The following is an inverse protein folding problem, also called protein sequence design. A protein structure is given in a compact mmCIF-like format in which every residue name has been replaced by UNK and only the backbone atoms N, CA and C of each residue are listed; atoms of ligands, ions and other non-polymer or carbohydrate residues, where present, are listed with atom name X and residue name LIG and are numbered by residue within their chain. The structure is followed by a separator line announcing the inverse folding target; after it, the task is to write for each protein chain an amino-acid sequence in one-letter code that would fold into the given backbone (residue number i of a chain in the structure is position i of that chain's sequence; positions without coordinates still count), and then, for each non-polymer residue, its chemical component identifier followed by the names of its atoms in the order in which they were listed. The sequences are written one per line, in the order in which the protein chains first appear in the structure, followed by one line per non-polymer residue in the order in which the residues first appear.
data_IF_613491942599
#
_entry.id   IF_613491942599
#
_cell.length_a   1.000
_cell.length_b   1.000
_cell.length_c   1.000
_cell.angle_alpha   90.00
_cell.angle_beta   90.00
_cell.angle_gamma   90.00
#
_symmetry.space_group_name_H-M   'P 1'
#
loop_
_entity.id
_entity.type
_entity.pdbx_description
1 polymer ?
#
# COMPACT_ATOMS: atom_id res chain seq x y z
N UNK A 1 -84.44 -48.36 69.40
CA UNK A 1 -84.72 -47.91 70.76
C UNK A 1 -84.27 -46.70 70.85
N UNK A 2 -84.34 -45.47 71.08
CA UNK A 2 -85.84 -44.73 71.10
C UNK A 2 -86.01 -43.80 71.01
N UNK A 3 -87.31 -43.30 70.47
CA UNK A 3 -88.12 -41.88 70.87
C UNK A 3 -87.14 -40.90 71.08
N UNK A 4 -87.02 -39.85 69.84
CA UNK A 4 -87.70 -38.83 70.31
C UNK A 4 -88.42 -38.06 69.54
N UNK A 5 -89.79 -38.76 69.09
CA UNK A 5 -91.18 -38.14 68.91
C UNK A 5 -91.47 -37.66 69.80
N UNK A 6 -90.97 -36.80 70.78
CA UNK A 6 -91.86 -36.49 71.93
C UNK A 6 -91.32 -35.23 72.36
N UNK A 7 -91.78 -34.14 71.67
CA UNK A 7 -91.68 -32.74 72.25
C UNK A 7 -92.03 -32.06 70.91
N UNK A 8 -92.71 -31.78 70.27
CA UNK A 8 -93.27 -30.85 69.03
C UNK A 8 -95.12 -31.00 69.75
N UNK A 9 -94.91 -30.00 71.15
CA UNK A 9 -96.06 -29.77 71.59
C UNK A 9 -96.28 -28.13 71.17
N UNK A 10 -95.60 -27.48 70.87
CA UNK A 10 -95.52 -25.67 70.19
C UNK A 10 -95.71 -25.80 68.96
N UNK A 11 -96.49 -25.47 68.32
CA UNK A 11 -96.93 -25.05 66.75
C UNK A 11 -95.79 -24.37 66.40
N UNK A 12 -95.07 -23.45 67.25
CA UNK A 12 -94.06 -22.70 67.42
C UNK A 12 -92.66 -23.33 66.38
N UNK A 13 -92.22 -24.74 67.55
CA UNK A 13 -91.09 -24.81 67.02
C UNK A 13 -90.91 -25.62 65.62
N UNK A 14 -92.61 -26.03 65.26
CA UNK A 14 -92.31 -26.60 63.63
C UNK A 14 -92.61 -25.26 62.81
N UNK A 15 -92.76 -24.36 63.24
CA UNK A 15 -92.86 -23.17 62.36
C UNK A 15 -91.62 -22.88 62.27
N UNK A 16 -90.98 -23.20 63.27
CA UNK A 16 -89.34 -22.47 62.97
C UNK A 16 -88.46 -23.68 62.57
N UNK A 17 -88.36 -25.12 62.28
CA UNK A 17 -88.25 -26.10 61.75
C UNK A 17 -88.41 -25.79 59.88
N UNK A 18 -89.78 -25.54 59.45
CA UNK A 18 -90.07 -25.54 58.66
C UNK A 18 -89.08 -23.93 58.01
N UNK A 19 -89.30 -23.13 58.66
CA UNK A 19 -88.57 -22.22 58.28
C UNK A 19 -87.40 -22.29 58.06
N UNK A 20 -86.52 -22.72 58.94
CA UNK A 20 -85.17 -23.31 58.72
C UNK A 20 -85.00 -23.84 57.33
N UNK A 21 -86.05 -24.74 57.39
CA UNK A 21 -85.88 -25.64 56.12
C UNK A 21 -86.06 -24.90 54.95
N UNK A 22 -87.32 -24.20 54.97
CA UNK A 22 -87.23 -23.18 53.89
C UNK A 22 -85.92 -22.46 53.50
N UNK A 23 -85.30 -21.39 54.36
CA UNK A 23 -83.88 -21.33 54.35
C UNK A 23 -83.03 -22.03 53.59
N UNK A 24 -82.59 -23.21 54.51
CA UNK A 24 -81.78 -23.68 54.08
C UNK A 24 -82.05 -24.55 52.09
N UNK A 25 -83.07 -24.31 52.51
CA UNK A 25 -83.81 -24.89 50.45
C UNK A 25 -83.63 -23.69 49.48
N UNK A 26 -83.78 -22.13 50.16
CA UNK A 26 -83.73 -21.14 49.35
C UNK A 26 -82.33 -21.01 49.00
N UNK A 27 -81.39 -21.22 50.22
CA UNK A 27 -79.86 -20.90 50.02
C UNK A 27 -79.43 -21.97 49.35
N UNK A 28 -79.31 -23.16 48.97
CA UNK A 28 -79.25 -24.43 48.49
C UNK A 28 -79.33 -23.95 46.95
N UNK A 29 -80.78 -23.36 46.72
CA UNK A 29 -81.51 -23.06 45.52
C UNK A 29 -80.24 -21.78 44.52
N UNK A 30 -80.01 -21.37 45.89
CA UNK A 30 -79.20 -20.11 45.34
C UNK A 30 -77.68 -20.42 44.82
N UNK A 31 -77.42 -21.02 45.75
CA UNK A 31 -75.77 -21.45 45.34
C UNK A 31 -76.00 -22.59 44.14
N UNK A 32 -76.72 -23.74 43.75
CA UNK A 32 -77.08 -24.18 42.53
C UNK A 32 -77.28 -23.23 41.25
N UNK A 33 -77.85 -22.19 41.46
CA UNK A 33 -78.25 -20.76 40.53
C UNK A 33 -76.90 -20.50 40.08
N UNK A 34 -75.91 -19.89 41.14
CA UNK A 34 -74.47 -19.77 40.32
C UNK A 34 -73.82 -20.84 40.37
N UNK A 35 -73.49 -21.91 40.81
CA UNK A 35 -72.92 -22.84 40.28
C UNK A 35 -73.38 -23.18 38.60
N UNK A 36 -74.45 -23.01 38.48
CA UNK A 36 -75.22 -23.45 36.82
C UNK A 36 -74.58 -22.27 36.02
N UNK A 37 -74.81 -21.01 36.62
CA UNK A 37 -74.12 -19.93 35.84
C UNK A 37 -72.71 -20.00 35.71
N UNK A 38 -71.99 -20.25 36.84
CA UNK A 38 -70.46 -20.55 37.01
C UNK A 38 -70.13 -21.94 35.76
N UNK A 39 -70.57 -23.10 35.79
CA UNK A 39 -70.64 -24.12 34.78
C UNK A 39 -70.81 -23.32 33.15
N UNK A 40 -72.30 -22.24 32.97
CA UNK A 40 -72.52 -21.68 31.61
C UNK A 40 -71.48 -21.30 31.04
N UNK A 41 -70.50 -20.51 32.24
CA UNK A 41 -69.44 -19.47 31.78
C UNK A 41 -68.35 -20.01 31.03
N UNK A 42 -68.15 -21.22 31.72
CA UNK A 42 -66.93 -22.49 31.78
C UNK A 42 -67.37 -23.02 29.88
N UNK A 43 -68.34 -23.34 29.72
CA UNK A 43 -68.47 -24.31 28.49
C UNK A 43 -68.22 -23.32 27.30
N UNK A 44 -68.76 -21.84 27.78
CA UNK A 44 -68.29 -21.03 26.69
C UNK A 44 -66.87 -21.03 26.66
N UNK A 45 -66.14 -20.99 27.44
CA UNK A 45 -64.73 -20.27 27.57
C UNK A 45 -64.46 -22.10 26.76
N UNK A 46 -64.99 -23.29 26.87
CA UNK A 46 -64.50 -24.08 26.17
C UNK A 46 -64.67 -24.21 25.01
N UNK A 47 -65.65 -23.64 24.61
CA UNK A 47 -65.72 -23.22 23.20
C UNK A 47 -65.28 -22.79 22.52
N UNK A 48 -64.67 -21.44 23.33
CA UNK A 48 -63.93 -20.45 22.46
C UNK A 48 -62.42 -20.93 22.42
N UNK A 49 -62.07 -21.57 23.06
CA UNK A 49 -60.62 -22.49 23.13
C UNK A 49 -60.88 -23.39 21.94
N UNK A 50 -61.97 -24.52 22.05
CA UNK A 50 -62.04 -25.28 20.32
C UNK A 50 -62.27 -24.72 19.38
N UNK A 51 -62.86 -23.84 19.08
CA UNK A 51 -62.25 -22.75 18.16
C UNK A 51 -61.29 -22.25 17.55
N UNK A 52 -60.68 -22.16 18.27
CA UNK A 52 -59.04 -21.54 18.55
C UNK A 52 -57.60 -22.61 17.97
N UNK A 53 -58.26 -23.77 18.54
CA UNK A 53 -57.20 -25.19 18.10
C UNK A 53 -57.21 -25.55 16.71
N UNK A 54 -57.92 -25.24 15.82
CA UNK A 54 -57.46 -25.18 13.91
C UNK A 54 -56.85 -23.88 13.46
N UNK A 55 -56.60 -22.87 14.72
CA UNK A 55 -55.75 -21.65 14.09
C UNK A 55 -54.33 -21.61 14.77
N UNK A 56 -54.46 -22.34 15.70
CA UNK A 56 -53.43 -23.11 16.54
C UNK A 56 -52.56 -24.02 15.53
N UNK A 57 -53.37 -24.67 14.78
CA UNK A 57 -52.55 -26.26 14.33
C UNK A 57 -52.15 -25.38 12.74
N UNK A 58 -52.57 -24.39 12.40
CA UNK A 58 -52.80 -23.70 11.26
C UNK A 58 -51.05 -22.62 11.54
N UNK A 59 -51.06 -22.66 12.52
CA UNK A 59 -50.39 -21.69 12.82
C UNK A 59 -48.70 -22.52 13.45
N UNK A 60 -49.07 -23.37 13.60
CA UNK A 60 -47.75 -24.58 14.31
C UNK A 60 -47.71 -24.79 12.75
N UNK A 61 -48.00 -25.38 11.91
CA UNK A 61 -48.26 -25.76 10.12
C UNK A 61 -47.04 -24.49 9.68
N UNK A 62 -47.58 -23.54 9.98
CA UNK A 62 -46.81 -21.83 9.11
C UNK A 62 -45.15 -22.03 9.57
N UNK A 63 -45.47 -21.89 11.64
CA UNK A 63 -44.28 -21.92 11.66
C UNK A 63 -43.40 -23.27 11.45
N UNK A 64 -43.56 -24.33 11.44
CA UNK A 64 -42.47 -25.24 10.57
C UNK A 64 -42.40 -25.25 9.24
N UNK A 65 -43.25 -24.86 8.58
CA UNK A 65 -42.91 -24.70 7.01
C UNK A 65 -42.02 -23.78 6.79
N UNK A 66 -41.78 -22.59 7.50
CA UNK A 66 -41.00 -21.31 8.12
C UNK A 66 -39.88 -21.18 7.94
N UNK A 67 -40.06 -22.09 9.08
CA UNK A 67 -38.80 -22.71 9.69
C UNK A 67 -37.89 -23.55 8.57
N UNK A 68 -38.55 -24.15 7.92
CA UNK A 68 -37.49 -25.34 7.18
C UNK A 68 -37.31 -24.32 5.68
N UNK A 69 -38.35 -23.30 5.30
CA UNK A 69 -37.86 -22.03 4.21
C UNK A 69 -36.69 -21.53 4.97
N UNK A 70 -36.50 -20.93 5.57
CA UNK A 70 -35.28 -20.04 6.45
C UNK A 70 -34.24 -20.95 6.94
N UNK A 71 -33.92 -22.85 6.94
CA UNK A 71 -33.21 -23.49 6.79
C UNK A 71 -32.59 -23.56 5.75
N UNK A 72 -33.29 -23.70 4.33
CA UNK A 72 -33.47 -24.13 3.01
C UNK A 72 -32.13 -22.82 2.39
N UNK A 73 -32.76 -21.68 3.16
CA UNK A 73 -32.40 -20.40 2.43
C UNK A 73 -31.01 -20.02 2.87
N UNK A 74 -31.02 -20.37 4.18
CA UNK A 74 -29.65 -20.36 5.15
C UNK A 74 -28.51 -20.97 3.89
N UNK A 75 -28.86 -22.50 4.36
CA UNK A 75 -27.72 -23.28 3.28
C UNK A 75 -27.50 -23.00 1.99
N UNK A 76 -28.49 -22.51 1.15
CA UNK A 76 -28.46 -21.93 -0.24
C UNK A 76 -27.05 -20.83 0.13
N UNK A 77 -27.48 -19.97 1.35
CA UNK A 77 -26.50 -18.59 1.20
C UNK A 77 -25.30 -19.09 1.15
N UNK A 78 -25.12 -20.13 2.55
CA UNK A 78 -23.27 -20.45 2.59
C UNK A 78 -22.82 -21.07 1.61
N UNK A 79 -24.04 -21.79 1.11
CA UNK A 79 -23.32 -22.81 -0.35
C UNK A 79 -23.00 -21.12 -1.38
N UNK A 80 -24.03 -20.31 -1.51
CA UNK A 80 -23.13 -19.12 -2.27
C UNK A 80 -22.16 -18.43 -1.64
N UNK A 81 -22.01 -18.48 -0.85
CA UNK A 81 -21.07 -17.64 0.04
C UNK A 81 -19.20 -18.51 -0.19
N UNK A 82 -19.69 -19.67 -0.29
CA UNK A 82 -18.41 -20.56 -0.44
C UNK A 82 -17.81 -20.40 -1.89
N UNK A 83 -19.07 -20.11 -3.09
CA UNK A 83 -18.73 -20.11 -4.16
C UNK A 83 -18.08 -19.20 -4.90
N UNK A 84 -18.29 -17.64 -3.99
CA UNK A 84 -18.10 -16.91 -3.92
C UNK A 84 -16.31 -16.66 -3.53
N UNK A 85 -16.53 -17.29 -2.03
CA UNK A 85 -15.09 -17.01 -1.36
C UNK A 85 -14.21 -17.72 -2.62
N UNK A 86 -14.54 -18.92 -3.53
CA UNK A 86 -13.69 -19.58 -4.45
C UNK A 86 -13.38 -19.39 -5.79
N UNK A 87 -14.32 -18.10 -6.20
CA UNK A 87 -14.49 -16.91 -6.93
C UNK A 87 -13.65 -15.94 -7.31
N UNK A 88 -13.39 -15.56 -5.75
CA UNK A 88 -12.24 -14.47 -5.58
C UNK A 88 -11.05 -15.05 -5.50
N UNK A 89 -10.89 -15.98 -4.81
CA UNK A 89 -9.47 -16.62 -4.77
C UNK A 89 -9.21 -17.13 -6.75
N UNK A 90 -9.64 -17.22 -7.44
CA UNK A 90 -9.48 -17.26 -8.70
C UNK A 90 -9.17 -16.23 -9.30
N UNK A 91 -9.66 -14.98 -8.98
CA UNK A 91 -10.18 -13.64 -9.66
C UNK A 91 -8.48 -13.08 -9.07
N UNK A 92 -8.29 -13.53 -8.09
CA UNK A 92 -7.19 -13.01 -7.01
C UNK A 92 -6.11 -13.19 -7.71
N UNK A 93 -6.07 -14.69 -7.88
CA UNK A 93 -4.66 -15.25 -8.36
C UNK A 93 -4.34 -14.97 -9.93
N UNK A 94 -5.85 -14.50 -10.73
CA UNK A 94 -5.50 -14.23 -11.99
C UNK A 94 -5.18 -12.92 -12.44
N UNK A 95 -5.63 -12.13 -11.34
CA UNK A 95 -4.84 -10.55 -11.42
C UNK A 95 -3.22 -10.27 -11.10
N UNK A 96 -2.67 -11.62 -10.09
CA UNK A 96 -1.52 -11.11 -10.31
C UNK A 96 -0.94 -12.13 -10.73
N UNK A 97 -1.21 -12.93 -11.83
CA UNK A 97 -1.12 -12.95 -13.30
C UNK A 97 -0.52 -11.83 -14.39
N UNK A 98 -1.81 -11.32 -14.13
CA UNK A 98 -2.18 -10.31 -15.27
C UNK A 98 -1.02 -9.07 -14.79
N UNK A 99 -0.59 -8.77 -13.81
CA UNK A 99 0.29 -7.97 -13.31
C UNK A 99 1.55 -8.41 -13.24
N UNK A 100 1.84 -10.05 -13.44
CA UNK A 100 3.16 -9.83 -13.38
C UNK A 100 3.59 -9.99 -14.73
N UNK A 101 2.39 -10.68 -15.68
CA UNK A 101 2.43 -10.50 -17.26
C UNK A 101 2.41 -8.74 -17.44
N UNK A 102 2.26 -7.96 -17.49
CA UNK A 102 2.46 -6.18 -17.21
C UNK A 102 4.03 -6.18 -17.43
N UNK A 103 4.53 -6.49 -15.79
CA UNK A 103 5.68 -6.40 -15.95
C UNK A 103 6.31 -6.78 -17.28
N UNK A 104 6.42 -8.24 -17.14
CA UNK A 104 7.16 -8.90 -18.63
C UNK A 104 7.19 -7.84 -19.91
N UNK A 105 6.16 -7.85 -20.18
CA UNK A 105 5.62 -6.58 -21.13
C UNK A 105 6.70 -5.59 -20.80
N UNK A 106 6.52 -5.13 -20.21
CA UNK A 106 7.59 -3.71 -19.77
C UNK A 106 8.58 -4.04 -20.33
N UNK A 107 9.27 -5.49 -19.35
CA UNK A 107 11.05 -5.67 -19.43
C UNK A 107 11.13 -6.24 -21.03
N UNK A 108 10.31 -6.58 -21.84
CA UNK A 108 10.72 -7.02 -23.23
C UNK A 108 10.24 -5.89 -24.16
N UNK A 109 9.67 -4.35 -23.67
CA UNK A 109 9.45 -3.43 -24.80
C UNK A 109 10.78 -2.21 -24.62
N UNK A 110 11.12 -2.68 -23.18
CA UNK A 110 12.24 -1.64 -22.40
C UNK A 110 13.38 -2.43 -23.29
N UNK A 111 13.56 -3.69 -23.81
CA UNK A 111 14.77 -4.12 -24.54
C UNK A 111 14.31 -4.45 -26.15
N UNK A 112 13.19 -4.08 -26.35
CA UNK A 112 13.71 -3.51 -27.88
C UNK A 112 13.45 -2.12 -28.05
N UNK A 113 12.81 -1.13 -27.20
CA UNK A 113 13.21 0.68 -27.00
C UNK A 113 14.83 0.75 -27.03
N UNK A 114 15.43 0.24 -25.89
CA UNK A 114 16.72 0.46 -25.71
C UNK A 114 17.55 0.31 -26.95
N UNK A 115 17.44 -1.05 -27.57
CA UNK A 115 17.98 -1.52 -29.19
C UNK A 115 17.69 -0.30 -30.52
N UNK A 116 16.20 0.13 -30.54
CA UNK A 116 15.87 0.99 -30.77
C UNK A 116 16.35 2.40 -30.74
N UNK A 117 16.68 2.90 -29.64
CA UNK A 117 17.68 4.32 -29.14
C UNK A 117 18.85 4.10 -29.35
N UNK A 118 19.56 2.93 -29.25
CA UNK A 118 20.95 2.79 -29.37
C UNK A 118 21.15 3.31 -30.92
N UNK A 119 20.37 3.00 -31.92
CA UNK A 119 20.51 3.04 -33.19
C UNK A 119 20.55 4.14 -33.66
N UNK A 120 19.28 4.99 -32.90
CA UNK A 120 19.06 6.55 -32.99
C UNK A 120 19.80 7.64 -32.30
N UNK A 121 20.81 6.79 -31.22
CA UNK A 121 21.80 8.00 -30.81
C UNK A 121 21.21 8.36 -29.22
N UNK A 122 20.30 8.12 -29.03
CA UNK A 122 19.33 8.50 -27.78
C UNK A 122 19.36 8.28 -26.72
N UNK A 123 20.78 8.64 -25.71
CA UNK A 123 21.32 8.21 -24.64
C UNK A 123 20.31 8.30 -23.51
N UNK A 124 19.48 9.33 -23.74
CA UNK A 124 18.48 9.98 -22.42
C UNK A 124 17.69 8.36 -22.37
N UNK A 125 16.89 8.54 -23.21
CA UNK A 125 15.60 7.45 -24.01
C UNK A 125 16.56 6.28 -23.87
N UNK A 126 17.30 6.40 -24.23
CA UNK A 126 17.91 4.66 -24.05
C UNK A 126 18.40 4.18 -22.31
N UNK A 127 18.62 4.90 -21.59
CA UNK A 127 19.06 4.93 -20.40
C UNK A 127 17.91 4.79 -19.77
N UNK A 128 17.15 5.99 -19.72
CA UNK A 128 15.43 5.23 -19.11
C UNK A 128 14.14 3.84 -18.85
N UNK A 129 15.00 3.49 -20.50
CA UNK A 129 14.19 1.94 -20.43
C UNK A 129 15.52 0.85 -19.44
N UNK A 130 16.45 1.44 -19.80
CA UNK A 130 17.44 0.63 -18.97
C UNK A 130 17.31 0.41 -17.43
N UNK A 131 16.96 1.92 -16.67
CA UNK A 131 16.72 1.93 -15.62
C UNK A 131 15.50 1.43 -15.25
N UNK A 132 14.22 1.58 -16.02
CA UNK A 132 13.04 0.54 -16.03
C UNK A 132 13.63 -0.99 -15.45
N UNK A 133 14.37 -1.35 -16.23
CA UNK A 133 14.97 -2.86 -15.82
C UNK A 133 15.65 -2.95 -14.53
N UNK A 134 16.44 -1.69 -14.43
CA UNK A 134 17.01 -2.08 -13.45
C UNK A 134 15.94 -1.83 -11.68
N UNK A 135 14.94 -1.05 -11.67
CA UNK A 135 13.88 -1.07 -10.68
C UNK A 135 13.36 -2.08 -10.52
N UNK A 136 13.35 -3.36 -11.37
CA UNK A 136 12.28 -3.99 -11.65
C UNK A 136 12.66 -5.35 -10.76
N UNK A 137 11.56 -5.91 -9.69
CA UNK A 137 11.71 -6.95 -9.36
C UNK A 137 12.17 -8.04 -9.13
N UNK A 138 12.92 -8.77 -8.15
CA UNK A 138 13.92 -10.19 -8.90
C UNK A 138 13.09 -11.41 -9.26
N UNK A 139 11.97 -11.25 -8.45
CA UNK A 139 10.83 -12.34 -8.79
C UNK A 139 10.58 -12.18 -10.51
N UNK A 140 10.27 -11.05 -10.95
CA UNK A 140 9.93 -11.01 -12.51
C UNK A 140 11.34 -11.17 -13.07
N UNK A 141 12.36 -10.59 -12.85
CA UNK A 141 13.45 -10.97 -13.20
C UNK A 141 14.03 -12.45 -13.53
N UNK A 142 13.75 -13.23 -12.40
CA UNK A 142 13.32 -14.70 -12.32
C UNK A 142 12.91 -15.75 -13.28
N UNK A 143 11.44 -15.09 -13.31
CA UNK A 143 10.43 -15.17 -14.52
C UNK A 143 10.33 -15.26 -16.17
N UNK A 144 10.86 -14.43 -16.08
CA UNK A 144 11.48 -13.54 -17.49
C UNK A 144 13.00 -14.76 -17.64
N UNK A 145 14.11 -14.93 -16.93
CA UNK A 145 14.77 -15.55 -17.46
C UNK A 145 14.51 -17.08 -18.06
N UNK A 146 13.27 -17.57 -17.07
CA UNK A 146 12.61 -18.79 -17.18
C UNK A 146 12.42 -19.13 -18.20
N UNK A 147 11.38 -18.24 -18.80
CA UNK A 147 10.66 -17.96 -19.55
C UNK A 147 11.09 -18.32 -21.01
N UNK A 148 12.69 -17.90 -20.83
CA UNK A 148 13.67 -17.50 -22.01
C UNK A 148 14.37 -18.39 -22.23
N UNK A 149 14.80 -19.20 -21.61
CA UNK A 149 15.25 -20.62 -21.12
C UNK A 149 15.78 -21.06 -22.62
N UNK A 150 14.64 -21.77 -23.16
CA UNK A 150 14.29 -22.25 -24.46
C UNK A 150 14.82 -21.64 -25.95
N UNK A 151 15.11 -20.37 -25.56
CA UNK A 151 15.56 -19.19 -26.71
C UNK A 151 16.40 -17.93 -25.99
N UNK A 152 17.64 -18.77 -25.95
CA UNK A 152 18.37 -17.63 -25.01
C UNK A 152 19.14 -16.36 -26.24
N UNK A 153 18.66 -16.60 -27.38
CA UNK A 153 19.04 -15.50 -28.11
C UNK A 153 18.26 -14.02 -28.11
N UNK A 154 17.14 -14.70 -27.95
CA UNK A 154 15.44 -13.76 -27.79
C UNK A 154 15.18 -12.99 -26.72
N UNK A 155 16.37 -13.29 -25.50
CA UNK A 155 16.06 -13.14 -24.32
C UNK A 155 16.41 -11.10 -23.99
N UNK A 156 15.60 -10.90 -23.16
CA UNK A 156 15.31 -9.84 -23.39
C UNK A 156 15.97 -8.89 -22.00
N UNK A 157 16.35 -10.04 -21.33
CA UNK A 157 17.20 -9.71 -19.59
C UNK A 157 18.82 -9.26 -20.26
N UNK A 158 19.15 -10.28 -21.58
CA UNK A 158 20.30 -10.84 -21.79
C UNK A 158 20.91 -9.29 -23.07
N UNK A 159 19.48 -9.27 -23.65
CA UNK A 159 19.90 -7.81 -24.44
C UNK A 159 19.64 -6.35 -23.82
N UNK A 160 19.18 -5.99 -22.66
CA UNK A 160 18.95 -5.60 -21.37
C UNK A 160 20.39 -5.37 -20.95
N UNK A 161 21.10 -6.24 -20.71
CA UNK A 161 22.20 -6.30 -20.11
C UNK A 161 23.73 -5.29 -20.75
N UNK A 162 23.77 -6.19 -22.07
CA UNK A 162 24.78 -6.05 -23.65
C UNK A 162 24.57 -4.75 -23.82
N UNK A 163 23.43 -4.16 -23.79
CA UNK A 163 22.97 -2.29 -24.58
C UNK A 163 23.46 -1.96 -23.04
N UNK A 164 23.01 -2.28 -21.90
CA UNK A 164 23.40 -1.34 -20.40
C UNK A 164 25.15 -0.99 -20.77
N UNK A 165 25.79 -2.23 -21.29
CA UNK A 165 27.31 -2.41 -21.07
C UNK A 165 27.97 -1.24 -22.61
N UNK A 166 27.27 -1.21 -23.22
CA UNK A 166 27.47 -0.47 -24.92
C UNK A 166 27.42 0.99 -24.19
N UNK A 167 25.55 1.47 -23.77
CA UNK A 167 25.12 2.71 -22.91
C UNK A 167 26.21 2.95 -22.39
N UNK A 168 26.85 2.87 -21.67
CA UNK A 168 28.01 3.13 -20.24
C UNK A 168 29.17 3.21 -20.89
N UNK A 169 29.51 2.46 -21.95
CA UNK A 169 31.09 3.32 -23.11
C UNK A 169 30.88 4.37 -23.60
N UNK A 170 29.43 4.34 -23.97
CA UNK A 170 29.07 5.41 -24.66
C UNK A 170 28.73 6.62 -23.97
N UNK A 171 28.23 6.51 -22.98
CA UNK A 171 28.41 7.60 -21.79
C UNK A 171 29.75 8.18 -21.24
N UNK A 172 30.87 7.22 -21.20
CA UNK A 172 32.28 7.32 -20.92
C UNK A 172 33.06 8.48 -21.95
N UNK A 173 33.05 8.06 -23.49
CA UNK A 173 33.67 8.72 -24.74
C UNK A 173 32.66 10.25 -24.73
N UNK A 174 31.70 9.87 -24.60
CA UNK A 174 30.66 11.21 -24.49
C UNK A 174 31.32 12.44 -23.06
N UNK A 175 31.14 11.67 -22.04
CA UNK A 175 32.38 12.42 -20.70
C UNK A 175 33.46 12.75 -21.07
N UNK A 176 34.15 12.43 -21.76
CA UNK A 176 35.53 12.99 -21.64
C UNK A 176 35.90 13.85 -23.23
N UNK A 177 34.78 13.30 -24.05
CA UNK A 177 34.68 14.42 -25.47
C UNK A 177 33.87 16.07 -25.07
N UNK A 178 32.98 15.71 -23.46
CA UNK A 178 32.27 17.03 -23.23
C UNK A 178 33.38 17.74 -22.09
N UNK A 179 33.74 17.26 -21.36
CA UNK A 179 35.16 17.67 -20.63
C UNK A 179 36.59 18.29 -21.56
N UNK A 180 36.96 17.88 -22.78
CA UNK A 180 37.54 18.46 -23.51
C UNK A 180 37.18 19.76 -24.20
N UNK A 181 35.72 19.64 -25.00
CA UNK A 181 35.06 20.94 -25.33
C UNK A 181 34.88 21.78 -24.31
N UNK A 182 34.42 21.77 -23.28
CA UNK A 182 34.28 22.25 -22.01
C UNK A 182 32.66 23.12 -21.96
N UNK A 183 32.10 21.86 -22.21
CA UNK A 183 30.05 21.78 -21.90
C UNK A 183 29.51 21.45 -20.85
N UNK A 184 29.73 22.40 -19.80
CA UNK A 184 29.79 22.00 -18.69
C UNK A 184 28.43 21.37 -18.58
N UNK A 185 27.21 22.14 -19.08
CA UNK A 185 25.91 21.72 -19.04
C UNK A 185 25.57 19.82 -19.38
N UNK A 186 26.46 19.87 -20.33
CA UNK A 186 26.07 18.37 -20.93
C UNK A 186 26.83 17.37 -20.07
N UNK A 187 28.00 17.53 -19.44
CA UNK A 187 28.98 17.39 -18.40
C UNK A 187 27.81 16.54 -17.03
N UNK A 188 27.09 17.78 -16.58
CA UNK A 188 25.74 17.50 -15.43
C UNK A 188 25.07 16.63 -16.22
N UNK A 189 24.30 16.83 -17.78
CA UNK A 189 23.54 15.50 -18.26
C UNK A 189 24.02 14.38 -18.24
N UNK A 190 25.15 13.85 -18.18
CA UNK A 190 25.78 12.41 -18.25
C UNK A 190 25.53 12.38 -17.00
N UNK A 191 25.76 13.22 -15.70
CA UNK A 191 25.82 12.45 -14.24
C UNK A 191 24.59 11.46 -14.26
N UNK A 192 23.36 12.43 -14.77
CA UNK A 192 22.06 11.97 -14.87
C UNK A 192 22.23 10.50 -15.70
N UNK A 193 22.65 10.53 -16.95
CA UNK A 193 23.12 8.96 -17.28
C UNK A 193 23.42 7.59 -17.03
N UNK A 194 24.88 8.34 -16.05
CA UNK A 194 25.01 7.47 -15.15
C UNK A 194 24.52 6.87 -13.99
N UNK A 195 23.62 7.38 -13.47
CA UNK A 195 22.83 7.11 -12.52
C UNK A 195 21.58 6.37 -13.10
N UNK A 196 20.63 7.04 -14.36
CA UNK A 196 19.89 5.96 -15.07
C UNK A 196 20.20 4.62 -15.44
N UNK A 197 21.58 3.80 -15.36
CA UNK A 197 22.61 2.93 -16.22
C UNK A 197 23.05 2.19 -14.72
N UNK A 198 22.88 3.03 -13.18
CA UNK A 198 23.14 2.16 -12.33
C UNK A 198 24.23 1.94 -11.81
N UNK A 199 25.48 3.02 -13.00
CA UNK A 199 26.93 3.30 -13.00
C UNK A 199 27.37 4.54 -12.05
N UNK A 200 26.29 4.97 -10.87
CA UNK A 200 26.72 6.42 -10.20
C UNK A 200 27.70 6.39 -9.47
N UNK A 201 28.51 5.71 -9.30
CA UNK A 201 30.11 5.54 -8.21
C UNK A 201 30.75 6.11 -9.81
N UNK A 202 30.74 5.34 -11.02
CA UNK A 202 32.11 5.89 -12.09
C UNK A 202 31.65 7.42 -12.23
N UNK A 203 29.72 7.53 -12.69
CA UNK A 203 29.66 9.02 -12.87
C UNK A 203 30.27 9.53 -11.94
N UNK A 204 30.01 9.78 -10.71
CA UNK A 204 30.07 10.54 -9.07
C UNK A 204 32.21 10.70 -9.44
N UNK A 205 32.60 9.15 -9.36
CA UNK A 205 34.17 9.75 -9.76
C UNK A 205 34.69 10.66 -11.18
N UNK A 206 34.29 10.26 -12.05
CA UNK A 206 34.63 11.09 -13.54
C UNK A 206 34.50 12.55 -12.90
N UNK A 207 33.21 13.25 -12.49
CA UNK A 207 32.34 14.29 -12.26
C UNK A 207 33.03 15.32 -11.52
N UNK A 208 33.91 14.04 -9.99
CA UNK A 208 34.55 14.67 -9.11
C UNK A 208 35.75 15.12 -9.56
N UNK A 209 36.65 14.09 -10.70
CA UNK A 209 38.32 14.34 -11.21
C UNK A 209 37.97 15.59 -12.51
N UNK A 210 36.59 16.02 -12.99
CA UNK A 210 36.48 16.73 -13.55
C UNK A 210 36.63 18.13 -12.85
N UNK A 211 36.08 18.34 -12.03
CA UNK A 211 35.67 19.53 -11.02
C UNK A 211 37.11 20.07 -10.23
N UNK A 212 37.62 18.83 -10.15
CA UNK A 212 39.02 19.09 -9.49
C UNK A 212 39.76 20.08 -10.55
N UNK A 213 39.87 19.27 -11.77
CA UNK A 213 40.76 19.89 -12.74
C UNK A 213 40.24 20.93 -13.36
N UNK A 214 39.27 21.35 -13.41
CA UNK A 214 38.21 22.53 -13.59
C UNK A 214 38.79 23.78 -12.26
N UNK A 215 38.87 23.79 -11.02
CA UNK A 215 38.89 24.27 -10.21
C UNK A 215 40.67 24.57 -9.94
N UNK A 216 41.58 23.50 -10.18
CA UNK A 216 43.04 23.87 -10.05
C UNK A 216 43.14 25.18 -11.60
N UNK A 217 42.46 24.60 -12.69
CA UNK A 217 42.87 25.51 -14.03
C UNK A 217 42.67 26.90 -13.48
N UNK A 218 41.25 27.02 -13.22
CA UNK A 218 40.48 28.43 -13.15
C UNK A 218 41.56 29.47 -11.10
N UNK A 219 41.99 28.44 -10.62
CA UNK A 219 43.00 29.07 -9.55
C UNK A 219 43.77 29.53 -10.04
N UNK A 220 44.68 28.84 -10.77
CA UNK A 220 45.59 29.23 -11.32
C UNK A 220 45.95 30.01 -12.40
N UNK A 221 44.29 30.65 -13.56
CA UNK A 221 44.37 31.42 -13.88
C UNK A 221 44.59 33.01 -13.04
N UNK A 222 43.66 32.74 -12.00
CA UNK A 222 43.35 34.01 -10.96
C UNK A 222 44.84 34.12 -10.26
N UNK A 223 45.46 33.43 -10.26
CA UNK A 223 47.11 33.23 -9.65
C UNK A 223 48.07 34.12 -10.45
N UNK A 224 48.24 33.55 -11.75
CA UNK A 224 48.88 33.80 -13.02
C UNK A 224 48.54 35.22 -13.01
N UNK A 225 47.26 36.12 -13.32
CA UNK A 225 46.70 36.92 -13.68
C UNK A 225 47.04 37.99 -12.42
N UNK A 226 47.11 37.72 -11.23
CA UNK A 226 47.55 38.16 -10.08
C UNK A 226 48.78 38.79 -10.12
N UNK A 227 49.77 37.80 -10.08
CA UNK A 227 51.47 38.07 -10.40
C UNK A 227 51.63 39.23 -11.52
N UNK A 228 50.74 39.35 -12.30
CA UNK A 228 51.29 40.41 -13.53
C UNK A 228 50.62 41.20 -13.34
N UNK A 229 49.84 41.93 -12.43
CA UNK A 229 49.80 43.20 -11.87
C UNK A 229 50.63 43.39 -10.53
N UNK A 230 51.25 44.83 -10.64
CA UNK A 230 52.85 44.69 -10.04
C UNK A 230 52.61 45.69 -8.93
N UNK A 231 51.63 44.91 -7.59
CA UNK A 231 51.37 45.55 -6.84
C UNK A 231 51.24 44.59 -5.63
N UNK A 232 52.89 44.39 -4.71
CA UNK A 232 52.54 43.78 -3.85
C UNK A 232 52.30 44.83 -2.99
N UNK A 233 51.27 43.91 -2.39
CA UNK A 233 50.49 44.05 -0.42
C UNK A 233 50.33 43.33 -0.42
N UNK A 234 50.17 42.80 1.18
CA UNK A 234 49.57 41.55 2.10
C UNK A 234 48.01 41.45 1.99
N UNK A 235 47.77 42.98 1.28
CA UNK A 235 45.67 43.20 1.22
C UNK A 235 45.20 42.98 0.04
N UNK A 236 46.40 42.57 -1.18
CA UNK A 236 45.99 41.70 -2.56
C UNK A 236 45.97 40.36 -2.42
N UNK A 237 47.03 39.79 -1.65
CA UNK A 237 47.58 37.92 -1.57
C UNK A 237 46.24 37.64 -0.55
N UNK A 238 45.09 38.64 0.42
CA UNK A 238 44.02 38.09 1.31
C UNK A 238 42.80 38.36 0.42
N UNK A 239 42.67 39.72 -0.65
CA UNK A 239 41.30 38.99 -1.20
C UNK A 239 41.75 38.79 -2.63
N UNK A 240 42.78 37.74 -3.05
CA UNK A 240 42.95 36.92 -4.12
C UNK A 240 42.33 35.28 -3.48
N UNK A 241 43.41 35.33 -1.99
CA UNK A 241 42.50 33.89 -1.43
C UNK A 241 41.01 34.25 -1.04
N UNK A 242 40.52 35.23 -0.92
CA UNK A 242 39.01 35.03 -0.86
C UNK A 242 38.55 35.04 -1.81
N UNK A 243 38.91 35.13 -3.10
CA UNK A 243 37.94 34.98 -4.85
C UNK A 243 38.36 33.98 -4.96
N UNK A 244 39.24 33.14 -4.41
CA UNK A 244 39.97 31.63 -4.94
C UNK A 244 38.69 30.73 -3.63
N UNK A 245 38.73 30.79 -2.72
CA UNK A 245 37.76 29.85 -1.69
C UNK A 245 36.07 30.48 -1.86
N UNK A 246 35.99 31.77 -2.62
CA UNK A 246 34.38 31.84 -2.59
C UNK A 246 34.44 31.14 -4.07
N UNK A 247 34.97 31.59 -4.94
CA UNK A 247 34.87 30.39 -6.19
C UNK A 247 34.73 28.59 -5.91
N UNK A 248 35.70 28.69 -5.41
CA UNK A 248 35.88 27.14 -4.83
C UNK A 248 34.22 26.42 -3.85
N UNK A 249 33.83 27.54 -3.33
CA UNK A 249 32.56 27.15 -2.68
C UNK A 249 31.53 27.15 -3.00
N UNK A 250 31.36 28.67 -4.19
CA UNK A 250 29.89 28.42 -5.22
C UNK A 250 30.06 27.25 -6.24
N UNK A 251 31.29 26.93 -6.78
CA UNK A 251 31.45 25.71 -7.69
C UNK A 251 31.03 24.63 -6.89
N UNK A 252 31.32 24.23 -5.54
CA UNK A 252 31.24 22.42 -4.93
C UNK A 252 29.60 22.80 -4.84
N UNK A 253 29.12 23.78 -4.29
CA UNK A 253 27.66 24.28 -3.76
C UNK A 253 26.69 24.07 -5.23
N UNK A 254 26.95 24.69 -6.36
CA UNK A 254 26.51 24.58 -7.48
C UNK A 254 26.04 23.09 -7.78
N UNK A 255 27.80 22.59 -7.77
CA UNK A 255 27.31 21.14 -8.39
C UNK A 255 26.93 20.06 -7.39
N UNK A 256 27.34 20.12 -6.43
CA UNK A 256 26.39 19.59 -4.74
C UNK A 256 24.53 19.50 -5.20
N UNK A 257 24.31 20.38 -5.44
CA UNK A 257 22.78 20.29 -5.75
C UNK A 257 22.12 19.05 -6.68
N UNK A 258 23.22 19.52 -8.10
CA UNK A 258 23.42 18.24 -8.94
C UNK A 258 23.51 16.71 -8.97
N UNK A 259 24.08 16.76 -8.01
CA UNK A 259 24.54 15.34 -7.06
C UNK A 259 23.43 14.78 -5.82
N UNK A 260 22.95 16.11 -5.54
CA UNK A 260 21.63 15.18 -4.39
C UNK A 260 20.42 15.00 -5.07
N UNK A 261 20.52 16.11 -6.67
CA UNK A 261 19.08 15.62 -6.94
C UNK A 261 19.17 14.45 -8.11
N UNK A 262 20.25 13.92 -8.12
CA UNK A 262 20.05 12.48 -9.03
C UNK A 262 20.79 11.26 -7.92
N UNK A 263 21.43 11.36 -6.97
CA UNK A 263 22.36 10.81 -6.18
C UNK A 263 21.10 10.66 -4.80
N UNK A 264 20.14 10.34 -5.06
CA UNK A 264 19.32 10.21 -3.70
C UNK A 264 19.55 9.24 -2.21
N UNK A 265 20.84 8.65 -2.43
CA UNK A 265 21.88 8.28 -1.46
C UNK A 265 22.85 8.96 -1.00
N UNK A 266 22.45 9.68 0.94
CA UNK A 266 23.52 10.16 1.50
C UNK A 266 24.64 9.71 1.32
N UNK A 267 25.17 8.41 0.79
CA UNK A 267 26.32 7.91 1.02
C UNK A 267 27.08 8.14 -0.26
N UNK A 268 26.39 8.49 -1.07
CA UNK A 268 27.24 8.90 -2.43
C UNK A 268 27.66 10.42 -2.59
N UNK A 269 27.35 11.10 -1.97
CA UNK A 269 27.71 12.42 -1.31
C UNK A 269 29.06 12.26 -0.41
N UNK A 270 28.81 11.94 0.43
CA UNK A 270 30.46 11.75 1.30
C UNK A 270 31.35 10.71 0.54
N UNK A 271 30.94 10.30 -0.82
CA UNK A 271 32.51 9.60 -1.48
C UNK A 271 32.45 10.75 -2.97
N UNK A 272 31.37 11.31 -3.17
CA UNK A 272 31.84 12.78 -4.08
C UNK A 272 32.68 13.50 -3.20
N UNK A 273 32.57 13.75 -1.77
CA UNK A 273 33.69 14.92 -1.49
C UNK A 273 35.17 13.81 -1.16
N UNK A 274 35.21 13.02 -0.25
CA UNK A 274 35.93 12.02 -0.39
C UNK A 274 37.11 12.13 -1.71
N UNK A 275 36.35 11.39 -2.62
CA UNK A 275 36.81 10.86 -4.43
C UNK A 275 37.80 13.00 -4.70
N UNK A 276 36.83 13.96 -4.79
CA UNK A 276 37.47 15.25 -4.57
C UNK A 276 38.71 15.64 -4.64
N UNK A 277 39.07 14.91 -3.26
CA UNK A 277 40.33 15.31 -3.22
C UNK A 277 40.63 17.27 -2.83
N UNK A 278 40.12 17.47 -2.79
CA UNK A 278 39.77 19.11 -2.72
C UNK A 278 40.19 19.98 -2.45
N UNK A 279 40.26 19.99 -1.17
CA UNK A 279 41.27 20.09 -0.07
C UNK A 279 42.50 19.91 -0.05
N UNK A 280 43.02 18.71 -0.83
CA UNK A 280 44.68 18.54 -0.72
C UNK A 280 44.95 19.56 -1.94
N UNK A 281 44.09 19.44 -2.69
CA UNK A 281 44.42 20.52 -4.11
C UNK A 281 44.67 21.87 -3.42
N UNK A 282 43.62 22.45 -3.06
CA UNK A 282 43.67 23.60 -3.17
C UNK A 282 44.56 24.07 -1.85
N UNK A 283 44.94 23.49 -1.03
CA UNK A 283 46.18 23.70 0.27
C UNK A 283 47.81 23.22 -0.62
N UNK A 284 47.69 22.22 -1.72
CA UNK A 284 48.99 22.42 -2.41
C UNK A 284 48.89 23.76 -3.36
N UNK A 285 48.06 23.93 -4.03
CA UNK A 285 48.35 25.52 -4.49
C UNK A 285 48.63 26.76 -4.22
N UNK A 286 47.90 27.05 -3.01
CA UNK A 286 48.35 28.04 -2.36
C UNK A 286 49.51 27.94 -1.20
N UNK A 287 50.23 26.59 -1.18
CA UNK A 287 51.09 26.32 -0.41
C UNK A 287 52.20 26.64 -1.60
N UNK A 288 52.42 26.64 -2.76
CA UNK A 288 52.88 26.93 -3.70
C UNK A 288 52.90 28.50 -4.38
N UNK A 289 52.11 29.44 -3.67
CA UNK A 289 51.74 30.73 -3.71
C UNK A 289 51.97 31.29 -2.81
N UNK A 290 52.23 30.92 -1.51
CA UNK A 290 52.58 31.69 0.09
C UNK A 290 54.31 31.36 0.05
N UNK A 291 54.90 30.65 -1.07
CA UNK A 291 56.31 30.18 -0.89
C UNK A 291 57.24 30.53 -2.47
#
# INVERSE_FOLDING_TARGET
MDSNVCMIDDFSDLKDLVEKSRNVKADVSDEIKDLLARRSEIEHKLKKINSLIPDFHKLQVNAENSSKLVGCASKLALQLSGKVEQLDFVKNHVLKCVDKLSHIITVRNSAIGVKRCLVDSKLDEAAGYVFTYLEMEKDIISLISRLSADNPDNNPLTTLDDSRQILVKMAVEKFDEYVSKRYEKNIVYLLKIFFLLGETNEGIRRFSIYLCSYISNKCELLITTNKSSSQSSEFVSANLITEILEFVADTLKNNSMHVETYCEKSNEISKFFENSQLVCQVQDLLSKYLN
#
